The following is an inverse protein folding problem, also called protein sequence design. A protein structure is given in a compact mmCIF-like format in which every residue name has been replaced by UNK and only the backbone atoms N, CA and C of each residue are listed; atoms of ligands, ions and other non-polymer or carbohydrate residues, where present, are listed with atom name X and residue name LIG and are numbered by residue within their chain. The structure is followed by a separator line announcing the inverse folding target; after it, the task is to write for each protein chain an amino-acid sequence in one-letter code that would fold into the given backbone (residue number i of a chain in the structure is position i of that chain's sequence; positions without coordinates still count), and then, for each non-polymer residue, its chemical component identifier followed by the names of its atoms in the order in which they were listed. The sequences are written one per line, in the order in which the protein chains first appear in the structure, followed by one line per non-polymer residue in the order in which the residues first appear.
data_IF_580612308804
#
_entry.id   IF_580612308804
#
_cell.length_a   1.000
_cell.length_b   1.000
_cell.length_c   1.000
_cell.angle_alpha   90.00
_cell.angle_beta   90.00
_cell.angle_gamma   90.00
#
_symmetry.space_group_name_H-M   'P 1'
#
loop_
_entity.id
_entity.type
_entity.pdbx_description
1 polymer ?
#
# COMPACT_ATOMS: atom_id res chain seq x y z
N UNK A 1 -16.60 -11.18 -5.98
CA UNK A 1 -15.10 -10.31 -5.35
C UNK A 1 -15.65 -10.31 -3.92
N UNK A 2 -15.34 -10.13 -3.26
CA UNK A 2 -15.33 -9.09 -1.85
C UNK A 2 -15.06 -7.65 -2.28
N UNK A 3 -15.62 -6.53 -2.33
CA UNK A 3 -15.00 -5.70 -1.85
C UNK A 3 -14.65 -5.17 -1.05
N UNK A 4 -12.88 -5.31 -0.19
CA UNK A 4 -12.31 -4.84 0.64
C UNK A 4 -12.99 -3.50 1.05
N UNK A 5 -13.14 -3.10 2.33
CA UNK A 5 -14.46 -2.48 3.05
C UNK A 5 -13.04 -1.04 2.58
N UNK A 6 -11.79 -0.96 2.51
CA UNK A 6 -10.94 0.21 2.94
C UNK A 6 -11.01 1.19 1.09
N UNK A 7 -11.39 0.20 0.24
CA UNK A 7 -12.35 0.64 -1.40
C UNK A 7 -13.41 1.87 -0.92
N UNK A 8 -13.74 1.49 -0.03
CA UNK A 8 -15.30 2.09 0.22
C UNK A 8 -15.26 3.88 0.83
N UNK A 9 -13.40 4.04 1.61
CA UNK A 9 -13.46 5.11 1.93
C UNK A 9 -12.14 5.90 1.27
N UNK A 10 -11.59 5.46 0.16
CA UNK A 10 -10.75 5.99 -0.91
C UNK A 10 -10.82 7.36 -0.78
N UNK A 11 -12.25 7.68 -1.51
CA UNK A 11 -11.81 9.30 -1.40
C UNK A 11 -11.60 10.41 0.15
N UNK A 12 -12.47 9.66 1.17
CA UNK A 12 -12.08 10.25 2.13
C UNK A 12 -10.76 10.36 3.09
N UNK A 13 -10.06 9.18 2.37
CA UNK A 13 -8.53 8.48 2.60
C UNK A 13 -8.00 9.91 1.93
N UNK A 14 -8.02 9.74 0.90
CA UNK A 14 -6.92 10.96 0.14
C UNK A 14 -7.18 12.20 0.52
N UNK A 15 -8.61 12.74 0.78
CA UNK A 15 -8.50 14.09 0.97
C UNK A 15 -7.78 14.26 2.94
N UNK A 16 -7.87 13.12 3.25
CA UNK A 16 -7.50 13.79 4.93
C UNK A 16 -5.81 13.48 4.90
N UNK A 17 -5.34 12.81 3.78
CA UNK A 17 -3.89 12.59 3.78
C UNK A 17 -3.23 13.82 2.76
N UNK A 18 -3.99 14.50 1.97
CA UNK A 18 -3.51 15.79 1.50
C UNK A 18 -3.68 16.51 2.25
N UNK A 19 -4.51 16.53 3.50
CA UNK A 19 -4.94 17.96 4.44
C UNK A 19 -3.54 17.90 5.51
N UNK A 20 -3.26 16.57 5.88
CA UNK A 20 -2.53 16.06 7.03
C UNK A 20 -1.25 15.16 6.98
N UNK A 21 -0.11 16.20 7.35
CA UNK A 21 1.22 15.48 6.94
C UNK A 21 1.20 14.19 7.89
N UNK A 22 0.59 13.70 8.73
CA UNK A 22 0.37 12.42 9.61
C UNK A 22 -0.97 11.75 9.42
N UNK A 23 -1.16 10.56 9.06
CA UNK A 23 -2.65 10.23 8.77
C UNK A 23 -2.57 8.53 9.57
N UNK A 24 -3.44 8.56 10.66
CA UNK A 24 -3.48 7.53 11.62
C UNK A 24 -4.91 6.53 11.24
N UNK A 25 -4.62 5.23 9.87
CA UNK A 25 -5.41 4.85 10.25
C UNK A 25 -5.96 3.59 10.58
N UNK A 26 -7.01 3.48 10.94
CA UNK A 26 -7.33 2.05 11.75
C UNK A 26 -8.80 1.61 11.28
N UNK A 27 -8.21 -0.56 11.42
CA UNK A 27 -9.29 -1.00 10.90
C UNK A 27 -8.99 -2.31 11.08
N UNK A 28 -10.18 -3.33 11.48
CA UNK A 28 -9.44 -4.76 11.59
C UNK A 28 -8.88 -5.59 10.45
N UNK A 29 -8.41 -6.68 10.90
CA UNK A 29 -7.26 -7.61 10.07
C UNK A 29 -8.50 -7.77 8.97
N UNK A 30 -7.77 -8.24 7.95
CA UNK A 30 -8.75 -8.45 6.58
C UNK A 30 -9.20 -6.99 5.50
N UNK A 31 -9.05 -5.86 6.38
CA UNK A 31 -9.77 -4.77 6.09
C UNK A 31 -9.34 -4.31 4.61
N UNK A 32 -8.10 -4.68 4.16
CA UNK A 32 -6.97 -4.41 3.29
C UNK A 32 -6.06 -3.30 3.45
N UNK A 33 -5.80 -2.69 4.72
CA UNK A 33 -5.02 -1.75 5.04
C UNK A 33 -3.69 -1.84 4.08
N UNK A 34 -3.16 -2.71 4.93
CA UNK A 34 -1.51 -3.05 4.38
C UNK A 34 -1.74 -3.59 2.72
N UNK A 35 -2.63 -3.94 1.74
CA UNK A 35 -2.87 -4.44 0.58
C UNK A 35 -2.80 -3.07 -0.56
N UNK A 36 -3.74 -2.39 -0.04
CA UNK A 36 -4.70 -1.32 -0.42
C UNK A 36 -4.43 0.30 -0.83
N UNK A 37 -3.83 0.05 0.51
CA UNK A 37 -3.38 1.76 0.67
C UNK A 37 -2.34 2.21 -0.12
N UNK A 38 -1.45 1.26 -0.26
CA UNK A 38 0.14 1.64 -1.60
C UNK A 38 -0.31 1.97 -2.97
N UNK A 39 -1.74 0.76 -2.87
CA UNK A 39 -2.38 1.01 -4.56
C UNK A 39 -3.15 2.23 -4.30
N UNK A 40 -3.68 2.60 -3.88
CA UNK A 40 -4.52 4.15 -3.59
C UNK A 40 -4.01 5.15 -3.59
N UNK A 41 -2.64 5.42 -3.00
CA UNK A 41 -1.72 6.49 -3.26
C UNK A 41 -0.48 6.27 -4.56
N UNK A 42 -0.66 5.19 -5.11
CA UNK A 42 -0.08 4.91 -6.66
C UNK A 42 -0.56 5.20 -7.65
N UNK A 43 -2.11 5.38 -7.26
CA UNK A 43 -3.16 5.81 -8.34
C UNK A 43 -3.68 6.82 -8.73
N UNK A 44 -3.24 7.48 -7.26
CA UNK A 44 -3.25 9.18 -6.96
C UNK A 44 -2.49 9.84 -7.52
N UNK A 45 -0.77 9.77 -8.04
CA UNK A 45 0.11 9.84 -8.42
C UNK A 45 1.05 10.12 -7.32
N UNK A 46 1.31 9.56 -6.19
CA UNK A 46 1.98 9.90 -4.97
C UNK A 46 3.28 9.72 -5.42
N UNK A 47 3.83 8.68 -6.23
CA UNK A 47 4.87 8.35 -6.91
C UNK A 47 5.59 8.85 -8.02
N UNK A 48 4.84 9.83 -8.56
CA UNK A 48 4.88 10.57 -10.06
C UNK A 48 6.44 11.70 -9.62
N UNK A 49 5.98 12.13 -8.33
CA UNK A 49 7.29 12.99 -8.30
C UNK A 49 8.28 11.88 -6.57
N UNK A 50 8.16 10.89 -6.95
CA UNK A 50 8.78 10.31 -5.41
C UNK A 50 8.71 8.61 -4.98
N UNK A 51 8.84 8.13 -3.86
CA UNK A 51 8.27 7.01 -3.74
C UNK A 51 7.43 6.69 -2.48
N UNK A 52 6.65 5.82 -2.46
CA UNK A 52 5.83 4.95 -1.65
C UNK A 52 6.34 4.39 -1.03
N UNK A 53 6.81 3.86 0.37
CA UNK A 53 7.47 3.11 0.87
C UNK A 53 6.16 2.44 1.92
N UNK A 54 6.23 1.07 2.13
CA UNK A 54 5.47 0.14 2.82
C UNK A 54 6.34 -0.59 3.86
N UNK A 55 6.15 -0.70 5.00
CA UNK A 55 7.21 -1.36 5.57
C UNK A 55 6.25 -2.31 7.06
N UNK A 56 6.55 -3.40 7.11
CA UNK A 56 6.04 -4.71 7.74
C UNK A 56 7.04 -5.29 8.96
N UNK A 57 6.36 -5.33 9.81
CA UNK A 57 7.65 -6.03 10.78
C UNK A 57 7.95 -7.47 10.54
N UNK A 58 7.57 -7.65 9.52
CA UNK A 58 8.16 -9.45 9.47
C UNK A 58 8.24 -9.62 8.18
N UNK A 59 9.68 -9.83 7.75
CA UNK A 59 9.93 -10.33 6.44
C UNK A 59 8.69 -10.89 5.55
N UNK A 60 7.89 -11.81 5.56
CA UNK A 60 7.70 -12.48 5.05
C UNK A 60 6.27 -11.58 4.57
N UNK A 61 5.51 -11.02 5.29
CA UNK A 61 4.42 -9.85 5.39
C UNK A 61 5.31 -9.39 4.04
N UNK A 62 6.53 -8.41 4.14
CA UNK A 62 6.56 -7.68 3.39
C UNK A 62 6.86 -7.85 1.83
N UNK A 63 7.71 -9.38 1.96
CA UNK A 63 7.61 -9.93 0.69
C UNK A 63 6.38 -10.34 0.00
N UNK A 64 4.99 -10.60 0.95
CA UNK A 64 3.70 -10.97 0.65
C UNK A 64 3.51 -10.13 -0.12
N UNK A 65 3.30 -8.79 1.02
CA UNK A 65 2.61 -7.29 0.34
C UNK A 65 3.76 -6.84 -1.20
N UNK A 66 4.85 -7.11 -1.38
CA UNK A 66 4.90 -6.60 -2.63
C UNK A 66 4.40 -7.55 -3.62
N UNK A 67 5.26 -8.57 -3.56
CA UNK A 67 4.60 -9.73 -4.63
C UNK A 67 3.01 -9.53 -5.03
N UNK A 68 2.08 -8.69 -4.17
CA UNK A 68 0.31 -8.79 -4.26
C UNK A 68 0.59 -7.62 -5.32
N UNK A 69 1.14 -6.56 -4.59
CA UNK A 69 1.08 -4.88 -5.31
C UNK A 69 1.68 -5.09 -7.22
N UNK A 70 3.02 -5.61 -7.16
CA UNK A 70 3.26 -6.27 -8.54
C UNK A 70 2.07 -6.74 -9.41
N UNK A 71 2.00 -8.20 -8.91
CA UNK A 71 0.91 -8.53 -9.48
C UNK A 71 -0.87 -7.52 -10.00
N UNK A 72 -1.10 -7.14 -8.62
CA UNK A 72 -2.16 -6.26 -9.22
C UNK A 72 -2.13 -5.00 -9.80
N UNK A 73 -0.85 -4.53 -9.90
CA UNK A 73 -0.47 -3.16 -10.55
C UNK A 73 0.17 -3.28 -12.04
N UNK A 74 0.30 -4.96 -12.38
CA UNK A 74 0.75 -5.43 -13.58
C UNK A 74 2.34 -4.66 -14.00
N UNK A 75 2.85 -4.34 -12.86
CA UNK A 75 4.42 -3.76 -12.09
C UNK A 75 5.55 -4.74 -12.53
N UNK A 76 6.59 -4.85 -11.95
CA UNK A 76 7.49 -6.27 -12.26
C UNK A 76 8.31 -6.38 -10.77
N UNK A 77 8.05 -7.72 -9.86
CA UNK A 77 8.76 -7.57 -9.23
C UNK A 77 10.20 -6.94 -8.48
N UNK A 78 10.69 -6.22 -7.80
CA UNK A 78 11.75 -5.69 -7.61
C UNK A 78 12.52 -6.65 -6.56
N UNK A 79 13.20 -7.73 -7.18
CA UNK A 79 13.98 -8.92 -6.81
C UNK A 79 15.06 -8.69 -5.54
N UNK A 80 14.26 -8.20 -4.64
CA UNK A 80 15.30 -8.02 -3.12
C UNK A 80 16.07 -9.73 -2.92
N UNK A 81 16.88 -10.16 -3.73
CA UNK A 81 17.53 -10.79 -3.52
C UNK A 81 19.13 -10.04 -2.75
N UNK A 82 19.24 -10.57 -1.59
CA UNK A 82 20.39 -9.69 -0.78
C UNK A 82 20.67 -8.14 -0.54
N UNK A 83 19.47 -7.24 0.12
CA UNK A 83 20.02 -6.11 0.39
C UNK A 83 20.16 -5.54 2.19
N UNK A 84 20.46 -7.13 2.81
CA UNK A 84 20.72 -7.11 3.72
C UNK A 84 21.87 -8.25 3.93
N UNK A 85 23.27 -7.80 3.86
CA UNK A 85 24.43 -8.64 4.03
C UNK A 85 25.38 -7.36 5.29
#
# INVERSE_FOLDING_TARGET
MAKLPILQFEEKIIDIVEQNSVVVIIGETGSGKSTQLSQILYRRGYTDSGNVAVTQPRRVAAVSVARFSTTSLGAQPCEQENAFG
#
